data_IF_734867300061
#
_entry.id   IF_734867300061
#
_cell.length_a   1.000
_cell.length_b   1.000
_cell.length_c   1.000
_cell.angle_alpha   90.00
_cell.angle_beta   90.00
_cell.angle_gamma   90.00
#
_symmetry.space_group_name_H-M   'P 1'
#
loop_
_entity.id
_entity.type
_entity.pdbx_description
1 polymer ?
#
# COMPACT_ATOMS: atom_id res chain seq x y z
N UNK A 1 2.66 54.68 34.05
CA UNK A 1 2.47 54.00 32.64
C UNK A 1 2.50 52.01 32.80
N UNK A 2 1.36 52.00 32.60
CA UNK A 2 0.94 51.06 32.77
C UNK A 2 1.29 49.57 31.42
N UNK A 3 1.90 48.48 32.16
CA UNK A 3 1.94 47.01 31.04
C UNK A 3 2.08 47.30 29.88
N UNK A 4 3.48 46.23 29.28
CA UNK A 4 2.72 45.25 28.74
C UNK A 4 3.72 43.56 28.88
N UNK A 5 3.46 43.02 29.10
CA UNK A 5 4.04 41.76 29.66
C UNK A 5 4.79 40.85 28.62
N UNK A 6 5.86 39.89 28.93
CA UNK A 6 6.65 39.24 27.91
C UNK A 6 6.13 38.51 26.62
N UNK A 7 6.83 38.65 25.80
CA UNK A 7 6.97 36.81 24.74
C UNK A 7 8.12 36.54 24.74
N UNK A 8 8.67 35.22 25.44
CA UNK A 8 9.73 34.19 25.34
C UNK A 8 8.82 33.14 24.15
N UNK A 9 9.55 33.20 22.89
CA UNK A 9 9.97 31.51 22.56
C UNK A 9 10.60 31.74 20.78
N UNK A 10 11.49 30.83 21.03
CA UNK A 10 12.25 30.83 19.40
C UNK A 10 11.07 30.24 18.18
N UNK A 11 11.38 31.06 16.98
CA UNK A 11 10.79 30.39 15.82
C UNK A 11 11.58 28.70 15.20
N UNK A 12 11.30 28.12 16.14
CA UNK A 12 11.03 26.80 15.47
C UNK A 12 10.73 26.12 14.15
N UNK A 13 11.52 26.23 13.48
CA UNK A 13 11.60 25.13 12.10
C UNK A 13 10.71 24.11 11.86
N UNK A 14 9.11 24.50 12.02
CA UNK A 14 8.13 23.22 11.58
C UNK A 14 7.44 23.53 10.69
N UNK A 15 6.54 22.87 9.99
CA UNK A 15 5.54 23.01 9.01
C UNK A 15 5.20 23.50 7.88
N UNK A 16 6.47 23.33 7.07
CA UNK A 16 6.30 23.64 5.63
C UNK A 16 6.21 22.19 4.95
N UNK A 17 6.18 20.94 5.75
CA UNK A 17 5.44 19.40 5.49
C UNK A 17 3.65 19.52 5.20
N UNK A 18 3.70 20.38 4.35
CA UNK A 18 2.35 19.96 4.35
C UNK A 18 1.71 18.98 4.10
N UNK A 19 1.17 18.04 5.18
CA UNK A 19 0.55 16.75 5.48
C UNK A 19 0.25 16.33 4.06
N UNK A 20 1.01 15.34 3.23
CA UNK A 20 0.55 14.63 2.18
C UNK A 20 -0.71 14.13 2.37
N UNK A 21 -1.86 14.80 2.30
CA UNK A 21 -3.23 14.30 2.43
C UNK A 21 -3.97 12.93 2.09
N UNK A 22 -3.93 11.65 2.94
CA UNK A 22 -3.82 10.63 2.91
C UNK A 22 -4.45 9.95 1.65
N UNK A 23 -4.01 9.96 0.48
CA UNK A 23 -5.07 9.12 -0.52
C UNK A 23 -4.66 7.66 -0.81
N UNK A 24 -5.43 7.55 0.13
CA UNK A 24 -5.35 5.57 0.09
C UNK A 24 -6.16 4.93 1.02
N UNK A 25 -7.58 5.17 0.98
CA UNK A 25 -8.35 4.45 2.43
C UNK A 25 -9.10 3.58 0.98
N UNK A 26 -9.08 3.79 -0.06
CA UNK A 26 -9.52 3.78 -0.88
C UNK A 26 -8.34 2.56 -1.77
N UNK A 27 -7.45 3.26 -2.43
CA UNK A 27 -6.76 2.84 -2.70
C UNK A 27 -5.80 1.32 -2.49
N UNK A 28 -5.74 1.44 -0.95
CA UNK A 28 -5.39 -0.11 -0.27
C UNK A 28 -6.34 -0.94 -0.50
N UNK A 29 -7.62 -1.50 -0.87
CA UNK A 29 -8.13 -2.36 -0.72
C UNK A 29 -8.65 -2.33 -1.96
N UNK A 30 -8.71 -1.33 -3.09
CA UNK A 30 -8.44 -1.86 -4.54
C UNK A 30 -7.35 -2.42 -5.08
N UNK A 31 -6.26 -2.09 -4.93
CA UNK A 31 -5.21 -2.37 -5.34
C UNK A 31 -4.82 -3.76 -4.72
N UNK A 32 -5.03 -3.60 -3.33
CA UNK A 32 -4.86 -5.21 -2.73
C UNK A 32 -6.06 -6.39 -4.06
N UNK A 33 -7.19 -5.76 -4.41
CA UNK A 33 -8.06 -6.82 -4.85
C UNK A 33 -7.65 -7.25 -6.26
N UNK A 34 -7.28 -5.87 -6.85
CA UNK A 34 -6.44 -6.42 -8.20
C UNK A 34 -5.35 -7.18 -8.49
N UNK A 35 -4.35 -6.61 -7.36
CA UNK A 35 -3.21 -7.57 -6.96
C UNK A 35 -3.56 -9.67 -6.72
N UNK A 36 -4.56 -9.70 -5.68
CA UNK A 36 -5.11 -10.62 -5.35
C UNK A 36 -5.76 -11.61 -6.94
N UNK A 37 -6.56 -10.62 -7.92
CA UNK A 37 -6.87 -11.19 -9.08
C UNK A 37 -5.89 -11.81 -10.27
N UNK A 38 -4.96 -10.73 -10.26
CA UNK A 38 -3.81 -11.26 -11.13
C UNK A 38 -2.78 -12.04 -10.51
N UNK A 39 -2.64 -12.57 -9.27
CA UNK A 39 -1.81 -13.80 -8.77
C UNK A 39 -2.84 -14.86 -8.38
N UNK A 40 -3.99 -14.82 -8.73
CA UNK A 40 -4.72 -15.94 -8.62
C UNK A 40 -4.93 -16.30 -10.85
N UNK A 41 -4.86 -15.53 -11.05
CA UNK A 41 -4.24 -15.64 -12.45
C UNK A 41 -2.87 -15.97 -12.93
N UNK A 42 -1.69 -16.12 -12.25
CA UNK A 42 -0.81 -16.51 -12.61
C UNK A 42 0.08 -15.42 -13.19
N UNK A 43 0.19 -13.91 -13.01
CA UNK A 43 0.85 -13.32 -13.53
C UNK A 43 1.51 -12.70 -12.37
N UNK A 44 3.13 -12.86 -13.32
CA UNK A 44 4.56 -12.04 -12.66
C UNK A 44 4.07 -10.79 -11.99
N UNK A 45 5.31 -10.45 -10.81
CA UNK A 45 4.73 -9.13 -10.00
C UNK A 45 5.51 -7.93 -11.50
N UNK A 46 5.78 -8.47 -12.28
CA UNK A 46 6.09 -6.93 -13.24
C UNK A 46 5.01 -7.09 -14.25
N UNK A 47 4.46 -7.81 -14.91
CA UNK A 47 3.41 -7.87 -15.74
C UNK A 47 2.43 -7.22 -14.73
N UNK A 48 1.97 -7.51 -13.38
CA UNK A 48 1.33 -6.84 -13.07
C UNK A 48 0.97 -5.70 -12.59
N UNK A 49 2.64 -4.85 -12.42
CA UNK A 49 2.65 -3.33 -12.34
C UNK A 49 2.98 -2.95 -13.50
N UNK A 50 3.31 -3.52 -14.75
CA UNK A 50 3.10 -2.92 -15.94
C UNK A 50 1.58 -2.73 -16.59
N UNK A 51 0.37 -3.69 -16.46
CA UNK A 51 -0.83 -3.48 -16.19
C UNK A 51 -1.62 -2.42 -15.64
N UNK A 52 -1.10 -2.41 -14.03
CA UNK A 52 -1.92 -1.80 -13.34
C UNK A 52 -1.31 -0.18 -13.36
N UNK A 53 0.19 0.38 -14.10
CA UNK A 53 0.49 1.76 -14.48
C UNK A 53 -0.04 1.97 -15.54
N UNK A 54 -0.83 0.93 -16.35
CA UNK A 54 -1.31 1.26 -17.95
C UNK A 54 -2.36 1.90 -17.51
N UNK A 55 -2.94 1.56 -16.68
CA UNK A 55 -4.80 1.54 -16.45
C UNK A 55 -4.30 3.02 -15.66
N UNK A 56 -3.96 3.12 -14.34
CA UNK A 56 -3.51 3.82 -13.09
C UNK A 56 -2.70 4.88 -12.97
N UNK A 57 -2.01 4.85 -14.07
CA UNK A 57 -0.99 5.71 -14.14
C UNK A 57 -0.47 6.23 -12.85
N UNK A 58 -0.48 7.34 -12.46
CA UNK A 58 0.36 8.11 -11.30
C UNK A 58 -0.36 7.56 -10.06
N UNK A 59 -1.88 7.11 -10.28
CA UNK A 59 -2.47 6.24 -8.72
C UNK A 59 -1.91 5.13 -8.78
N UNK A 60 -1.33 4.04 -9.52
CA UNK A 60 -0.67 3.22 -9.41
C UNK A 60 -0.16 2.40 -8.20
N UNK A 61 -0.17 1.72 -7.61
CA UNK A 61 0.86 1.22 -6.37
C UNK A 61 2.12 0.81 -6.84
N UNK A 62 2.71 0.87 -5.84
CA UNK A 62 4.31 0.80 -5.82
C UNK A 62 4.47 -0.53 -6.58
N UNK A 63 5.58 -0.97 -6.96
CA UNK A 63 6.12 -2.23 -7.31
C UNK A 63 6.72 -2.96 -6.51
N UNK A 64 7.18 -2.54 -4.84
CA UNK A 64 7.28 -3.28 -3.86
C UNK A 64 6.04 -3.94 -3.46
N UNK A 65 5.05 -2.78 -3.18
CA UNK A 65 3.21 -3.70 -3.02
C UNK A 65 3.24 -4.48 -3.57
N UNK A 66 2.91 -4.81 -5.04
CA UNK A 66 2.82 -5.36 -5.85
C UNK A 66 3.31 -7.34 -5.37
N UNK A 67 4.86 -6.75 -4.92
CA UNK A 67 5.75 -7.85 -4.61
C UNK A 67 5.28 -8.57 -2.71
N UNK A 68 4.88 -7.34 -2.22
CA UNK A 68 4.45 -7.67 -1.21
C UNK A 68 3.23 -8.30 -1.03
N UNK A 69 2.49 -7.90 -1.80
CA UNK A 69 1.08 -8.91 -2.17
C UNK A 69 1.06 -10.07 -2.67
N UNK A 70 1.75 -10.45 -3.81
CA UNK A 70 1.90 -11.70 -4.38
C UNK A 70 2.56 -12.56 -3.19
N UNK A 71 3.38 -12.36 -2.12
CA UNK A 71 3.91 -13.24 -1.38
C UNK A 71 3.23 -13.40 -0.27
N UNK A 72 2.00 -12.25 0.29
CA UNK A 72 0.95 -12.63 1.22
C UNK A 72 -0.21 -13.51 0.48
N UNK A 73 -1.03 -13.01 -0.59
CA UNK A 73 -1.73 -14.31 -1.25
C UNK A 73 -1.26 -15.65 -1.60
N UNK A 74 0.11 -15.82 -1.72
CA UNK A 74 0.68 -17.07 -2.42
C UNK A 74 1.40 -17.52 -1.01
N UNK A 75 1.01 -17.60 -0.15
CA UNK A 75 1.37 -18.19 1.60
C UNK A 75 -0.24 -18.97 1.84
N UNK A 76 -1.09 -18.43 1.18
CA UNK A 76 -2.63 -18.63 1.76
C UNK A 76 -2.54 -20.18 0.64
N UNK A 77 -2.07 -19.72 -0.56
CA UNK A 77 -2.35 -21.23 -1.57
C UNK A 77 -1.66 -22.13 -1.52
N UNK A 78 -0.56 -21.78 -1.22
CA UNK A 78 0.66 -23.31 -0.01
C UNK A 78 -0.03 -23.92 1.00
N UNK A 79 -0.80 -23.12 1.45
CA UNK A 79 -1.01 -23.58 2.73
C UNK A 79 -2.60 -24.52 2.80
N UNK A 80 -3.11 -23.58 1.45
CA UNK A 80 -4.17 -25.09 1.37
C UNK A 80 -3.50 -26.16 0.50
N UNK A 81 -2.96 -26.01 -0.49
CA UNK A 81 -2.52 -27.20 -1.04
C UNK A 81 -2.17 -28.31 -0.02
N UNK A 82 -1.15 -27.65 0.83
CA UNK A 82 -0.60 -28.51 1.91
C UNK A 82 -1.98 -29.06 2.81
N UNK A 83 -3.28 -28.50 3.14
CA UNK A 83 -4.20 -29.45 3.85
C UNK A 83 -4.71 -30.27 2.94
N UNK A 84 -5.01 -29.67 1.52
CA UNK A 84 -5.60 -30.45 0.61
C UNK A 84 -4.72 -32.06 -0.04
N UNK A 85 -3.47 -31.98 0.57
CA UNK A 85 -2.33 -32.70 0.47
C UNK A 85 -2.35 -33.79 1.68
N UNK A 86 -2.76 -33.21 2.84
CA UNK A 86 -2.75 -34.44 3.77
C UNK A 86 -4.43 -34.80 4.04
N UNK A 87 -5.47 -34.79 3.06
CA UNK A 87 -6.13 -35.41 3.19
C UNK A 87 -6.97 -35.62 4.07
N UNK A 88 -7.18 -33.91 4.80
CA UNK A 88 -7.57 -33.46 6.31
C UNK A 88 -8.76 -33.04 5.79
N UNK A 89 -9.92 -33.32 4.72
CA UNK A 89 -10.85 -32.82 4.17
C UNK A 89 -11.76 -33.87 4.24
#
# INVERSE_FOLDING_TARGET
MALLIAHHRPVASALGRAKRAKSSNLSNIEHRAVIKYFVKKGKTPKEIFEDMVSVLQESAPSYTMVINGLAYFNKDERAVKMILAQGVL
#
